data_IF_071016519580
#
_entry.id   IF_071016519580
#
_cell.length_a   1.000
_cell.length_b   1.000
_cell.length_c   1.000
_cell.angle_alpha   90.00
_cell.angle_beta   90.00
_cell.angle_gamma   90.00
#
_symmetry.space_group_name_H-M   'P 1'
#
loop_
_entity.id
_entity.type
_entity.pdbx_description
1 polymer ?
#
# COMPACT_ATOMS: atom_id res chain seq x y z
N UNK A 1 -23.32 -2.43 -2.88
CA UNK A 1 -23.05 -1.33 -2.18
C UNK A 1 -21.76 -0.61 -2.39
N UNK A 2 -21.93 0.66 -1.83
CA UNK A 2 -20.68 1.29 -2.75
C UNK A 2 -19.96 1.99 -1.54
N UNK A 3 -18.88 1.67 -2.01
CA UNK A 3 -17.69 2.15 -1.41
C UNK A 3 -16.88 3.81 -1.81
N UNK A 4 -16.56 4.19 -0.97
CA UNK A 4 -16.09 5.87 -1.26
C UNK A 4 -14.81 5.66 -1.22
N UNK A 5 -13.62 6.42 -1.86
CA UNK A 5 -12.36 6.61 -2.29
C UNK A 5 -11.78 7.22 -0.59
N UNK A 6 -10.84 7.01 -0.33
CA UNK A 6 -10.36 7.24 0.82
C UNK A 6 -9.05 7.51 0.36
N UNK A 7 -8.30 8.80 1.03
CA UNK A 7 -6.81 9.50 0.64
C UNK A 7 -6.29 9.81 1.75
N UNK A 8 -4.81 9.05 2.03
CA UNK A 8 -4.35 9.39 3.50
C UNK A 8 -3.26 9.45 3.08
N UNK A 9 -1.95 10.66 3.81
CA UNK A 9 -0.95 11.17 3.40
C UNK A 9 0.08 10.94 4.54
N UNK A 10 1.10 9.88 4.74
CA UNK A 10 2.33 9.63 5.62
C UNK A 10 3.38 10.50 5.36
N UNK A 11 3.72 11.21 6.11
CA UNK A 11 5.57 12.16 6.07
C UNK A 11 6.22 10.40 6.17
N UNK A 12 7.29 10.33 5.68
CA UNK A 12 8.16 9.53 5.47
C UNK A 12 10.32 10.47 5.27
N UNK A 13 10.68 10.01 6.34
CA UNK A 13 11.63 10.25 6.47
C UNK A 13 12.68 9.70 5.35
N UNK A 14 12.52 8.90 4.87
CA UNK A 14 13.59 8.55 3.92
C UNK A 14 13.51 9.02 2.58
N UNK A 15 14.22 8.41 1.63
CA UNK A 15 14.51 9.01 0.30
C UNK A 15 13.14 8.71 -0.67
N UNK A 16 13.34 8.87 -1.84
CA UNK A 16 12.28 8.55 -2.63
C UNK A 16 12.55 7.01 -3.13
N UNK A 17 14.17 6.83 -3.27
CA UNK A 17 14.58 5.04 -3.62
C UNK A 17 14.39 4.41 -2.26
N UNK A 18 14.16 4.61 -0.90
CA UNK A 18 13.91 4.13 0.34
C UNK A 18 12.64 3.61 -0.01
N UNK A 19 11.63 4.17 -0.15
CA UNK A 19 10.22 4.19 -0.22
C UNK A 19 9.67 3.81 -1.56
N UNK A 20 10.82 3.52 -2.64
CA UNK A 20 10.13 2.89 -3.99
C UNK A 20 10.41 1.29 -3.53
N UNK A 21 11.40 1.13 -2.72
CA UNK A 21 12.33 -0.32 -2.42
C UNK A 21 10.49 -1.06 -1.39
N UNK A 22 10.31 -0.16 -1.04
CA UNK A 22 9.45 -0.73 0.09
C UNK A 22 7.56 -0.88 -0.34
N UNK A 23 7.50 -0.20 -1.74
CA UNK A 23 6.33 -0.46 -2.22
C UNK A 23 5.91 -1.11 -3.82
N UNK A 24 7.08 -1.27 -4.16
CA UNK A 24 7.84 -1.27 -5.65
C UNK A 24 8.19 -2.27 -6.02
N UNK A 25 8.74 -3.12 -4.88
CA UNK A 25 9.07 -4.60 -5.14
C UNK A 25 8.90 -5.90 -4.57
N UNK A 26 8.47 -7.36 -4.22
CA UNK A 26 7.60 -8.07 -3.43
C UNK A 26 8.38 -8.18 -2.52
N UNK A 27 9.92 -8.19 -2.43
CA UNK A 27 10.86 -8.49 -1.06
C UNK A 27 10.27 -7.16 0.11
N UNK A 28 10.61 -5.83 -0.86
CA UNK A 28 9.83 -4.47 0.12
C UNK A 28 8.62 -4.95 0.43
N UNK A 29 7.42 -5.22 0.02
CA UNK A 29 6.12 -5.44 0.60
C UNK A 29 6.08 -6.29 1.53
N UNK A 30 7.08 -7.63 1.55
CA UNK A 30 6.97 -8.87 2.46
C UNK A 30 7.71 -8.29 4.04
N UNK A 31 8.17 -7.02 3.70
CA UNK A 31 8.69 -6.47 5.21
C UNK A 31 7.63 -5.80 5.69
N UNK A 32 6.78 -5.28 5.64
CA UNK A 32 5.83 -4.30 6.17
C UNK A 32 4.17 -4.81 5.48
N UNK A 33 3.84 -4.79 4.19
CA UNK A 33 2.59 -4.97 3.96
C UNK A 33 2.01 -6.54 4.02
N UNK A 34 2.77 -7.54 4.39
CA UNK A 34 2.22 -8.84 4.31
C UNK A 34 3.40 -9.57 4.62
N UNK A 35 3.49 -10.84 5.45
CA UNK A 35 4.46 -12.04 5.75
C UNK A 35 5.54 -12.25 4.68
N UNK A 36 4.52 -12.46 3.40
CA UNK A 36 5.31 -13.18 2.81
C UNK A 36 4.35 -12.69 1.18
N UNK A 37 5.03 -12.35 0.46
CA UNK A 37 4.48 -12.31 -0.97
C UNK A 37 4.96 -13.08 -2.25
N UNK A 38 4.03 -13.56 -3.01
CA UNK A 38 4.44 -14.64 -4.06
C UNK A 38 3.87 -13.69 -5.14
N UNK A 39 4.14 -13.66 -6.08
CA UNK A 39 4.43 -12.91 -7.52
C UNK A 39 4.01 -14.23 -9.08
N UNK A 40 2.91 -14.53 -9.58
CA UNK A 40 2.85 -15.48 -10.70
C UNK A 40 2.36 -14.31 -11.70
N UNK A 41 3.24 -13.38 -12.68
CA UNK A 41 2.89 -12.63 -13.46
C UNK A 41 2.72 -10.80 -12.91
N UNK A 42 1.16 -11.03 -12.78
CA UNK A 42 0.94 -9.68 -12.27
C UNK A 42 -0.44 -10.05 -11.14
N UNK A 43 -0.10 -11.60 -10.83
CA UNK A 43 -0.92 -11.79 -9.79
C UNK A 43 -0.14 -11.53 -8.66
N UNK A 44 -0.62 -11.01 -7.57
CA UNK A 44 0.46 -10.73 -6.18
C UNK A 44 -0.57 -11.51 -5.11
N UNK A 45 0.59 -12.64 -4.84
CA UNK A 45 -0.48 -13.34 -3.62
C UNK A 45 -0.06 -12.49 -2.26
N UNK A 46 -0.81 -12.43 -1.20
CA UNK A 46 -0.30 -11.83 -0.22
C UNK A 46 -0.34 -13.06 0.89
N UNK A 47 0.40 -12.99 2.30
CA UNK A 47 0.04 -13.92 2.91
C UNK A 47 0.24 -13.76 4.22
N UNK A 48 -0.41 -13.62 5.43
CA UNK A 48 -0.86 -13.07 6.36
C UNK A 48 -0.80 -14.51 7.28
N UNK A 49 0.05 -14.79 8.41
CA UNK A 49 0.03 -15.66 9.31
C UNK A 49 -0.11 -16.84 8.58
N UNK A 50 -0.76 -18.27 9.44
CA UNK A 50 -0.83 -19.30 8.39
C UNK A 50 -1.69 -19.74 7.37
N UNK A 51 -2.86 -18.61 7.96
CA UNK A 51 -4.01 -19.27 6.90
C UNK A 51 -4.68 -18.41 6.46
N UNK A 52 -4.55 -16.97 6.38
CA UNK A 52 -4.92 -15.74 5.32
C UNK A 52 -4.12 -15.09 4.43
N UNK A 53 -5.12 -15.63 3.50
CA UNK A 53 -4.25 -15.11 2.19
C UNK A 53 -5.29 -14.54 1.14
N UNK A 54 -4.76 -13.21 0.18
CA UNK A 54 -5.63 -12.58 -0.41
C UNK A 54 -4.91 -12.70 -2.00
N UNK A 55 -5.43 -13.05 -2.90
CA UNK A 55 -4.78 -11.75 -4.23
C UNK A 55 -4.84 -11.04 -5.09
N UNK A 56 -4.05 -10.45 -4.93
CA UNK A 56 -4.31 -8.92 -6.08
C UNK A 56 -2.99 -9.05 -7.32
N UNK A 57 -4.39 -7.69 -8.50
CA UNK A 57 -3.63 -8.07 -9.76
C UNK A 57 -2.74 -6.73 -9.42
N UNK A 58 -1.26 -6.31 -9.96
CA UNK A 58 -0.79 -4.97 -10.51
C UNK A 58 -1.41 -4.90 -11.52
N UNK A 59 -2.33 -3.51 -11.46
CA UNK A 59 -3.24 -3.08 -12.89
C UNK A 59 -2.53 -1.97 -13.43
N UNK A 60 -1.63 -1.26 -12.16
CA UNK A 60 -0.61 -0.06 -13.23
C UNK A 60 0.54 0.10 -11.87
N UNK A 61 1.18 1.05 -13.18
CA UNK A 61 2.56 1.12 -11.98
C UNK A 61 3.41 2.07 -12.92
N UNK A 62 4.40 2.83 -12.35
CA UNK A 62 5.35 3.67 -12.93
C UNK A 62 6.53 3.47 -11.71
N UNK A 63 7.83 2.85 -12.18
CA UNK A 63 8.67 2.76 -11.79
C UNK A 63 9.34 3.85 -10.92
N UNK A 64 9.41 4.10 -9.77
CA UNK A 64 9.47 4.83 -8.36
C UNK A 64 8.85 6.00 -8.57
N UNK A 65 7.74 5.64 -8.45
CA UNK A 65 6.56 6.93 -8.73
C UNK A 65 5.12 6.29 -7.64
N UNK A 66 4.77 5.10 -8.16
CA UNK A 66 3.11 4.44 -7.94
C UNK A 66 2.87 3.06 -8.17
N UNK A 67 2.49 1.82 -7.35
CA UNK A 67 2.17 0.88 -7.90
C UNK A 67 0.43 0.82 -7.49
N UNK A 68 -0.42 0.37 -8.19
CA UNK A 68 -2.02 0.82 -7.88
C UNK A 68 -2.44 -1.18 -8.30
N UNK A 69 -2.53 -1.76 -7.33
CA UNK A 69 -3.31 -3.11 -7.13
C UNK A 69 -4.89 -2.85 -7.18
N UNK A 70 -5.32 -4.24 -7.35
CA UNK A 70 -6.93 -4.40 -7.30
C UNK A 70 -6.92 -5.96 -6.90
N UNK A 71 -7.66 -5.80 -5.82
CA UNK A 71 -7.96 -7.23 -5.00
C UNK A 71 -8.95 -7.79 -5.80
N UNK A 72 -8.71 -9.43 -6.28
CA UNK A 72 -9.33 -10.20 -6.72
C UNK A 72 -10.64 -10.29 -6.16
N UNK A 73 -11.11 -10.22 -4.79
CA UNK A 73 -12.39 -10.54 -4.45
C UNK A 73 -12.73 -9.05 -3.86
N UNK A 74 -12.82 -8.12 -4.75
CA UNK A 74 -13.48 -6.80 -4.93
C UNK A 74 -14.12 -6.53 -5.31
N UNK A 75 -15.11 -5.17 -5.81
CA UNK A 75 -15.74 -4.70 -6.60
C UNK A 75 -15.17 -4.42 -7.81
N UNK A 76 -15.46 -3.75 -8.82
CA UNK A 76 -14.49 -3.44 -10.25
C UNK A 76 -13.90 -2.44 -9.75
N UNK A 77 -14.51 -1.53 -9.42
CA UNK A 77 -14.26 0.30 -9.66
C UNK A 77 -13.10 0.26 -8.76
N UNK A 78 -12.92 -0.44 -7.36
CA UNK A 78 -12.20 -0.51 -6.13
C UNK A 78 -10.85 -1.10 -6.17
N UNK A 79 -10.10 0.01 -6.13
CA UNK A 79 -8.33 -0.56 -6.09
C UNK A 79 -7.53 0.29 -4.55
N UNK A 80 -6.75 -0.29 -4.58
CA UNK A 80 -5.24 0.38 -3.81
C UNK A 80 -4.16 0.74 -4.35
N UNK A 81 -3.69 1.88 -3.94
CA UNK A 81 -2.52 2.48 -4.75
C UNK A 81 -1.72 3.32 -3.69
N UNK A 82 -0.67 2.74 -4.12
CA UNK A 82 0.89 3.57 -2.79
C UNK A 82 1.80 4.50 -3.98
N UNK A 83 1.59 5.95 -3.62
CA UNK A 83 1.91 6.72 -4.46
C UNK A 83 2.95 7.78 -3.58
N UNK A 84 4.38 7.80 -4.62
CA UNK A 84 5.20 8.78 -3.47
C UNK A 84 4.84 10.18 -4.24
N UNK A 85 4.59 10.72 -2.98
CA UNK A 85 4.61 12.66 -3.20
C UNK A 85 5.83 13.37 -2.65
N UNK A 86 6.06 14.21 -2.93
CA UNK A 86 7.22 15.41 -2.24
C UNK A 86 6.45 16.70 -1.95
N UNK A 87 6.53 16.68 -0.65
CA UNK A 87 5.86 17.81 0.15
C UNK A 87 6.96 18.74 -0.01
N UNK A 88 6.88 20.32 -0.50
CA UNK A 88 8.18 21.29 -0.94
C UNK A 88 7.97 22.17 0.34
N UNK A 89 6.72 22.39 1.19
CA UNK A 89 6.69 23.16 2.16
C UNK A 89 7.67 22.66 3.29
N UNK A 90 7.53 21.47 3.55
CA UNK A 90 8.37 20.97 4.47
C UNK A 90 9.54 20.03 4.32
N UNK A 91 9.63 20.16 2.83
CA UNK A 91 10.99 19.75 2.19
C UNK A 91 10.82 18.13 2.26
N UNK A 92 10.16 17.49 2.41
CA UNK A 92 9.76 16.02 2.85
C UNK A 92 8.98 14.97 2.29
N UNK A 93 9.47 13.65 1.52
CA UNK A 93 8.80 12.97 1.11
C UNK A 93 7.55 12.29 1.71
N UNK A 94 6.71 11.86 0.90
CA UNK A 94 4.92 11.62 1.29
C UNK A 94 5.03 10.05 1.07
N UNK A 95 4.00 9.23 1.26
CA UNK A 95 3.95 8.17 1.18
C UNK A 95 1.98 8.17 0.99
N UNK A 96 1.67 8.63 -0.08
CA UNK A 96 0.08 8.78 -0.14
C UNK A 96 -0.52 7.64 -0.59
N UNK A 97 -1.58 6.81 0.39
CA UNK A 97 -2.40 5.65 0.17
C UNK A 97 -3.79 6.48 -0.41
N UNK A 98 -4.57 5.24 -1.59
CA UNK A 98 -5.11 5.47 -1.97
C UNK A 98 -6.23 4.12 -1.69
N UNK A 99 -7.44 3.82 -0.92
CA UNK A 99 -7.92 2.76 -0.79
C UNK A 99 -9.47 3.15 -0.96
N UNK A 100 -10.57 1.79 -0.78
CA UNK A 100 -12.02 2.54 -0.97
C UNK A 100 -12.16 1.77 0.35
N UNK A 101 -13.67 2.25 0.60
CA UNK A 101 -14.24 1.80 2.42
C UNK A 101 -15.69 2.03 2.45
N UNK A 102 -16.39 1.32 2.82
CA UNK A 102 -17.77 1.52 3.16
C UNK A 102 -18.05 2.62 3.94
N UNK A 103 -18.78 3.68 3.84
CA UNK A 103 -19.00 4.67 5.12
C UNK A 103 -18.70 4.28 6.43
N UNK A 104 -19.13 3.16 6.39
CA UNK A 104 -19.02 2.99 8.29
C UNK A 104 -17.69 2.26 9.10
N UNK A 105 -17.26 1.56 7.40
CA UNK A 105 -15.64 1.18 7.55
C UNK A 105 -14.65 2.26 7.52
N UNK A 106 -14.24 3.24 7.27
CA UNK A 106 -13.43 4.05 6.55
C UNK A 106 -12.65 4.51 7.98
N UNK A 107 -12.97 4.17 9.19
CA UNK A 107 -12.12 4.96 10.13
C UNK A 107 -11.25 3.00 10.60
N UNK A 108 -12.12 2.09 10.18
CA UNK A 108 -11.49 0.96 10.20
C UNK A 108 -10.13 0.59 9.47
N UNK A 109 -10.65 1.40 8.36
CA UNK A 109 -9.58 1.17 7.26
C UNK A 109 -8.52 1.97 7.41
N UNK A 110 -8.69 3.34 7.75
CA UNK A 110 -7.53 4.03 7.96
C UNK A 110 -6.59 3.34 9.47
N UNK A 111 -7.24 2.85 10.25
CA UNK A 111 -6.69 2.59 11.69
C UNK A 111 -5.74 0.87 10.94
N UNK A 112 -5.97 0.41 9.67
CA UNK A 112 -5.58 -0.40 9.21
C UNK A 112 -4.24 0.04 8.35
N UNK A 113 -4.33 0.72 8.13
CA UNK A 113 -3.29 1.01 7.07
C UNK A 113 -1.97 2.28 8.05
N UNK A 114 -2.57 2.76 9.25
CA UNK A 114 -1.80 3.41 10.37
C UNK A 114 -1.14 2.18 11.05
N UNK A 115 -1.69 1.01 11.15
CA UNK A 115 -0.83 -0.07 11.90
C UNK A 115 0.23 -0.53 10.75
N UNK A 116 0.13 -0.71 9.66
CA UNK A 116 1.10 -1.13 8.44
C UNK A 116 1.90 -0.28 7.95
N UNK A 117 1.43 1.18 8.20
CA UNK A 117 3.06 2.10 7.81
C UNK A 117 3.86 1.99 9.33
N UNK A 118 3.02 1.94 10.27
CA UNK A 118 4.08 1.75 11.32
C UNK A 118 5.05 1.02 11.30
N UNK A 119 4.63 -0.21 11.09
CA UNK A 119 5.40 -1.16 10.89
C UNK A 119 6.44 -1.37 9.79
N UNK A 120 6.10 -0.45 8.30
CA UNK A 120 6.71 -0.32 7.73
C UNK A 120 7.88 0.66 8.43
N UNK A 121 7.62 1.87 8.94
CA UNK A 121 8.50 3.08 9.48
C UNK A 121 9.42 2.22 10.37
N UNK A 122 8.89 1.40 11.28
CA UNK A 122 9.89 0.49 12.64
C UNK A 122 10.97 -0.63 11.50
N UNK A 123 10.60 -0.97 10.63
CA UNK A 123 11.73 -1.89 9.53
C UNK A 123 12.43 -1.34 9.13
N UNK A 124 12.59 0.15 8.69
CA UNK A 124 13.11 0.35 7.42
C UNK A 124 13.52 1.72 8.31
N UNK A 125 13.29 2.24 9.66
CA UNK A 125 13.76 3.72 9.92
C UNK A 125 13.13 4.78 9.54
N UNK A 126 12.29 4.65 8.40
CA UNK A 126 11.58 5.77 7.82
C UNK A 126 10.74 6.45 8.69
#
# INVERSE_FOLDING_TARGET
>A
MNKEKIRIEYPMKGSANMIWRSIGTPQGLSTWFADRVEIAGKTYNFYWGKSEQRAATLVAQRNGVYVRFKWEDEEQHCFFEMRITYNELVMQYMLEVTDFAEKDEVEDVKNLWDSQIEQLRRNTGM
#
